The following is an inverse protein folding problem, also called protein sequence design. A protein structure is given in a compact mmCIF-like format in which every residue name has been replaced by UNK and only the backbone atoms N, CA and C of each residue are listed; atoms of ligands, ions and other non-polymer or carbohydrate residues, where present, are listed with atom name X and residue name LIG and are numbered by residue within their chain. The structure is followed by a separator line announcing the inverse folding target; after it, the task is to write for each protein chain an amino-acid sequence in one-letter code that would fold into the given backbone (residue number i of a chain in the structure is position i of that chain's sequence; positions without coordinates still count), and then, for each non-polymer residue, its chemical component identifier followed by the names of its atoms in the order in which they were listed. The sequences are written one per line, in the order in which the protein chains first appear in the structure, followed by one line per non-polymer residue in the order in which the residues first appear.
data_IF_214951284894
#
_entry.id   IF_214951284894
#
_cell.length_a   1.000
_cell.length_b   1.000
_cell.length_c   1.000
_cell.angle_alpha   90.00
_cell.angle_beta   90.00
_cell.angle_gamma   90.00
#
_symmetry.space_group_name_H-M   'P 1'
#
loop_
_entity.id
_entity.type
_entity.pdbx_description
1 polymer ?
#
# COMPACT_ATOMS: atom_id res chain seq x y z
N UNK A 1 43.95 -1.05 -9.23
CA UNK A 1 43.71 0.19 -10.86
C UNK A 1 42.35 0.19 -10.76
N UNK A 2 41.54 1.29 -11.08
CA UNK A 2 40.33 1.61 -10.76
C UNK A 2 38.84 0.78 -10.57
N UNK A 3 38.43 0.67 -9.37
CA UNK A 3 36.96 0.95 -8.85
C UNK A 3 36.22 1.29 -9.88
N UNK A 4 35.14 0.67 -10.54
CA UNK A 4 34.07 1.44 -11.03
C UNK A 4 33.07 0.97 -10.43
N UNK A 5 32.55 1.86 -9.46
CA UNK A 5 31.16 1.97 -8.71
C UNK A 5 29.99 2.95 -9.61
N UNK A 6 29.44 1.51 -10.68
CA UNK A 6 28.49 2.27 -11.47
C UNK A 6 27.27 2.86 -10.50
N UNK A 7 27.05 3.66 -10.03
CA UNK A 7 25.66 4.22 -9.62
C UNK A 7 25.05 4.50 -10.50
N UNK A 8 23.90 3.63 -10.34
CA UNK A 8 22.72 2.94 -11.50
C UNK A 8 21.84 3.95 -10.77
N UNK A 9 21.41 5.11 -10.85
CA UNK A 9 20.22 5.51 -10.46
C UNK A 9 19.47 5.43 -11.73
N UNK A 10 19.58 5.17 -13.03
CA UNK A 10 18.78 4.70 -14.72
C UNK A 10 17.74 3.49 -14.65
N UNK A 11 18.72 2.44 -13.70
CA UNK A 11 18.06 1.24 -13.49
C UNK A 11 16.67 1.53 -12.75
N UNK A 12 16.73 2.12 -11.45
CA UNK A 12 15.64 2.49 -10.59
C UNK A 12 14.27 2.96 -11.29
N UNK A 13 14.42 3.60 -12.12
CA UNK A 13 13.24 4.10 -12.81
C UNK A 13 12.54 3.49 -13.65
N UNK A 14 13.18 2.31 -14.53
CA UNK A 14 12.69 1.89 -15.29
C UNK A 14 11.91 0.59 -14.58
N UNK A 15 12.07 0.24 -13.15
CA UNK A 15 11.86 -1.08 -12.24
C UNK A 15 10.39 -0.19 -11.81
N UNK A 16 10.36 0.77 -11.72
CA UNK A 16 9.27 1.53 -11.25
C UNK A 16 7.99 1.54 -12.51
N UNK A 17 8.38 1.83 -13.22
CA UNK A 17 7.38 2.07 -14.23
C UNK A 17 7.04 0.21 -14.44
N UNK A 18 8.11 -0.24 -15.11
CA UNK A 18 7.88 -1.65 -15.52
C UNK A 18 6.77 -2.31 -14.38
N UNK A 19 6.89 -2.38 -13.51
CA UNK A 19 5.79 -2.77 -12.27
C UNK A 19 4.53 -1.99 -12.02
N UNK A 20 4.08 -0.53 -12.72
CA UNK A 20 3.08 -0.08 -13.06
C UNK A 20 2.51 -1.15 -14.16
N UNK A 21 3.28 -1.18 -15.21
CA UNK A 21 2.40 -2.51 -16.00
C UNK A 21 2.42 -3.60 -15.53
N UNK A 22 3.18 -4.41 -14.88
CA UNK A 22 3.37 -5.47 -14.17
C UNK A 22 1.76 -5.70 -13.38
N UNK A 23 1.24 -4.45 -12.60
CA UNK A 23 0.16 -4.35 -11.31
C UNK A 23 -1.16 -4.33 -12.71
N UNK A 24 -0.92 -3.78 -13.67
CA UNK A 24 -2.21 -3.54 -14.78
C UNK A 24 -2.83 -5.16 -15.06
N UNK A 25 -1.42 -5.79 -15.52
CA UNK A 25 -2.14 -7.00 -15.82
C UNK A 25 -2.10 -8.14 -14.95
N UNK A 26 -1.84 -8.27 -13.38
CA UNK A 26 -2.30 -9.08 -12.16
C UNK A 26 -3.51 -8.65 -12.17
N UNK A 27 -4.09 -7.34 -12.20
CA UNK A 27 -5.64 -6.65 -11.71
C UNK A 27 -6.94 -7.24 -12.79
N UNK A 28 -6.08 -7.33 -14.53
CA UNK A 28 -7.32 -8.01 -15.42
C UNK A 28 -7.33 -9.06 -14.74
N UNK A 29 -6.01 -10.24 -14.73
CA UNK A 29 -6.48 -11.37 -14.38
C UNK A 29 -7.20 -12.04 -13.34
N UNK A 30 -8.31 -12.12 -13.01
CA UNK A 30 -9.57 -12.75 -12.10
C UNK A 30 -8.55 -13.76 -11.27
N UNK A 31 -7.79 -14.38 -11.83
CA UNK A 31 -7.23 -15.79 -11.38
C UNK A 31 -5.74 -15.35 -11.20
N UNK A 32 -5.39 -14.12 -10.66
CA UNK A 32 -4.03 -13.74 -10.30
C UNK A 32 -3.85 -14.66 -8.58
N UNK A 33 -3.25 -15.30 -8.31
CA UNK A 33 -2.86 -15.95 -6.89
C UNK A 33 -1.74 -14.68 -6.13
N UNK A 34 -1.62 -15.17 -5.01
CA UNK A 34 -0.75 -14.39 -3.97
C UNK A 34 0.89 -14.30 -4.10
N UNK A 35 0.84 -16.04 -4.64
CA UNK A 35 1.93 -16.18 -5.06
C UNK A 35 2.60 -15.18 -6.44
N UNK A 36 1.54 -14.86 -7.44
CA UNK A 36 2.08 -14.22 -8.62
C UNK A 36 2.53 -12.82 -8.10
N UNK A 37 1.65 -12.49 -7.31
CA UNK A 37 1.72 -11.04 -7.28
C UNK A 37 3.63 -11.01 -6.40
N UNK A 38 3.46 -12.17 -5.59
CA UNK A 38 5.00 -11.85 -5.11
C UNK A 38 6.37 -11.91 -5.55
N UNK A 39 6.13 -12.89 -6.87
CA UNK A 39 7.15 -13.42 -7.97
C UNK A 39 7.53 -12.24 -8.69
N UNK A 40 6.33 -11.26 -8.79
CA UNK A 40 6.45 -9.93 -10.28
C UNK A 40 6.80 -8.53 -9.49
N UNK A 41 5.89 -8.28 -8.19
CA UNK A 41 6.14 -7.18 -7.59
C UNK A 41 7.02 -6.76 -6.23
N UNK A 42 7.30 -7.90 -5.40
CA UNK A 42 7.86 -8.44 -4.17
C UNK A 42 7.21 -8.17 -3.15
N UNK A 43 7.88 -8.35 -2.01
CA UNK A 43 7.12 -8.19 -0.33
C UNK A 43 8.06 -7.95 0.77
N UNK A 44 9.34 -7.38 0.03
CA UNK A 44 10.40 -7.04 1.04
C UNK A 44 10.59 -5.60 1.62
N UNK A 45 11.66 -5.41 2.12
CA UNK A 45 11.60 -4.32 2.92
C UNK A 45 12.30 -2.94 2.25
N UNK A 46 12.43 -3.38 0.54
CA UNK A 46 13.27 -2.32 -0.40
C UNK A 46 12.05 -2.06 -1.39
N UNK A 47 12.37 -0.69 -1.24
CA UNK A 47 11.21 0.72 -1.66
C UNK A 47 10.30 -0.16 -2.84
N UNK A 48 11.17 -0.18 -3.81
CA UNK A 48 11.04 -1.66 -5.16
C UNK A 48 9.86 -2.62 -4.89
N UNK A 49 10.28 -3.13 -4.07
CA UNK A 49 9.41 -4.64 -3.63
C UNK A 49 8.10 -3.92 -2.87
N UNK A 50 8.34 -3.10 -2.41
CA UNK A 50 7.33 -2.72 -1.00
C UNK A 50 6.43 -1.81 -1.77
N UNK A 51 6.39 -0.50 -2.20
CA UNK A 51 5.79 0.19 -3.14
C UNK A 51 4.92 -0.01 -3.73
N UNK A 52 5.20 -0.75 -4.90
CA UNK A 52 4.49 -1.43 -6.07
C UNK A 52 3.43 -2.36 -5.51
N UNK A 53 3.81 -3.04 -4.56
CA UNK A 53 2.78 -4.03 -4.01
C UNK A 53 1.75 -3.68 -3.21
N UNK A 54 2.18 -1.99 -2.18
CA UNK A 54 0.94 -1.61 -1.47
C UNK A 54 -0.01 -0.95 -2.46
N UNK A 55 0.25 -0.21 -3.85
CA UNK A 55 -0.52 0.36 -5.09
C UNK A 55 -1.74 -1.34 -5.39
N UNK A 56 -0.76 -2.14 -5.66
CA UNK A 56 -1.14 -3.04 -6.27
C UNK A 56 -2.73 -3.78 -5.27
N UNK A 57 -2.39 -4.13 -3.82
CA UNK A 57 -2.93 -4.13 -2.83
C UNK A 57 -4.41 -2.80 -2.83
N UNK A 58 -3.86 -1.58 -2.52
CA UNK A 58 -4.70 -0.69 -2.72
C UNK A 58 -5.88 -0.89 -3.98
N UNK A 59 -5.42 -1.23 -4.90
CA UNK A 59 -6.28 -1.57 -5.75
C UNK A 59 -7.26 -2.47 -6.14
N UNK A 60 -6.44 -3.64 -5.68
CA UNK A 60 -6.86 -5.25 -5.64
C UNK A 60 -8.67 -5.02 -4.50
N UNK A 61 -8.28 -4.34 -3.78
CA UNK A 61 -9.20 -3.96 -2.70
C UNK A 61 -10.27 -2.97 -2.66
N UNK A 62 -10.24 -2.64 -3.88
CA UNK A 62 -11.47 -2.00 -4.67
C UNK A 62 -12.73 -3.33 -4.99
N UNK A 63 -12.22 -4.42 -4.77
CA UNK A 63 -13.11 -5.45 -4.99
C UNK A 63 -13.29 -6.68 -4.28
N UNK A 64 -14.27 -7.31 -3.81
CA UNK A 64 -14.01 -8.33 -2.57
C UNK A 64 -12.69 -9.57 -3.45
N UNK A 65 -12.14 -9.61 -2.09
CA UNK A 65 -11.37 -10.81 -2.31
C UNK A 65 -11.78 -12.08 -1.71
N UNK A 66 -11.71 -13.08 -2.34
CA UNK A 66 -12.91 -14.41 -1.83
C UNK A 66 -12.20 -14.94 -0.53
N UNK A 67 -11.06 -14.91 0.29
CA UNK A 67 -10.70 -15.45 1.37
C UNK A 67 -10.63 -14.12 2.70
N UNK A 68 -11.19 -13.18 2.27
CA UNK A 68 -11.68 -11.75 3.24
C UNK A 68 -12.80 -11.67 3.62
N UNK A 69 -13.18 -11.61 4.83
CA UNK A 69 -14.30 -11.22 5.26
C UNK A 69 -14.39 -9.78 5.78
N UNK A 70 -14.62 -9.03 4.94
CA UNK A 70 -14.98 -7.66 5.03
C UNK A 70 -15.40 -7.05 3.58
N UNK A 71 -16.70 -6.08 3.69
CA UNK A 71 -17.17 -4.76 2.77
C UNK A 71 -16.42 -4.18 2.95
N UNK A 72 -15.72 -3.67 3.63
CA UNK A 72 -14.92 -2.59 3.99
C UNK A 72 -13.41 -2.21 3.69
N UNK A 73 -13.12 -1.56 2.16
CA UNK A 73 -12.27 -1.47 1.48
C UNK A 73 -11.47 -1.37 1.89
N UNK A 74 -11.23 -0.39 3.32
CA UNK A 74 -9.72 0.23 4.08
C UNK A 74 -9.17 -1.04 4.90
N UNK A 75 -10.45 -1.69 5.49
CA UNK A 75 -10.29 -3.15 6.41
C UNK A 75 -9.42 -4.00 5.22
N UNK A 76 -10.65 -4.09 3.83
CA UNK A 76 -10.06 -5.14 3.02
C UNK A 76 -8.57 -5.08 2.54
N UNK A 77 -7.93 -3.64 2.25
CA UNK A 77 -6.77 -3.16 2.02
C UNK A 77 -5.38 -3.71 2.80
N UNK A 78 -6.00 -3.43 3.86
CA UNK A 78 -4.88 -3.75 5.58
C UNK A 78 -4.67 -5.66 5.28
N UNK A 79 -6.17 -5.97 5.27
CA UNK A 79 -5.86 -7.07 5.64
C UNK A 79 -5.34 -7.96 4.15
N UNK A 80 -5.55 -7.72 3.55
CA UNK A 80 -4.95 -8.39 2.01
C UNK A 80 -3.54 -8.14 2.49
N UNK A 81 -2.92 -6.65 2.52
CA UNK A 81 -1.20 -6.29 2.47
C UNK A 81 -1.30 -7.95 3.69
N UNK A 82 -1.19 -7.77 4.98
CA UNK A 82 -0.91 -8.62 5.87
C UNK A 82 -1.01 -10.34 5.39
N UNK A 83 -2.08 -10.90 4.66
CA UNK A 83 -1.73 -12.33 4.02
C UNK A 83 -0.72 -12.29 2.82
N UNK A 84 -0.08 -11.17 2.53
CA UNK A 84 0.83 -11.24 1.16
C UNK A 84 2.23 -11.93 2.31
N UNK A 85 2.43 -11.56 3.63
CA UNK A 85 3.81 -12.19 4.24
C UNK A 85 4.84 -10.17 3.94
N UNK A 86 5.88 -11.21 4.36
CA UNK A 86 7.25 -10.27 4.12
C UNK A 86 6.71 -9.17 5.36
N UNK A 87 7.44 -7.96 4.39
CA UNK A 87 7.63 -6.44 4.79
C UNK A 87 6.33 -5.92 5.36
N UNK A 88 5.25 -6.66 5.74
CA UNK A 88 3.62 -6.39 6.04
C UNK A 88 3.27 -5.04 6.47
N UNK A 89 3.81 -4.39 7.55
CA UNK A 89 3.47 -3.85 8.45
C UNK A 89 3.60 -2.41 7.43
N UNK A 90 5.15 -2.41 6.61
CA UNK A 90 5.24 -1.18 5.75
C UNK A 90 4.00 -0.99 4.77
N UNK A 91 3.86 -2.64 3.99
CA UNK A 91 3.26 -2.89 2.92
C UNK A 91 1.92 -2.13 3.24
N UNK A 92 1.13 -2.69 4.85
CA UNK A 92 -0.54 -2.57 4.88
C UNK A 92 -0.18 -0.54 5.64
N UNK A 93 0.95 -0.13 6.50
CA UNK A 93 0.84 1.38 6.13
C UNK A 93 0.51 1.73 4.78
N UNK A 94 1.38 1.60 3.82
CA UNK A 94 1.35 2.51 2.63
C UNK A 94 -0.27 2.15 2.19
N UNK A 95 -0.78 0.94 1.83
CA UNK A 95 -1.89 0.48 0.97
C UNK A 95 -3.48 0.91 2.11
N UNK A 96 -2.59 1.28 3.22
CA UNK A 96 -3.81 1.48 4.26
C UNK A 96 -3.83 3.28 4.20
N UNK A 97 -2.65 4.06 4.09
CA UNK A 97 -2.54 5.29 3.84
C UNK A 97 -3.61 5.62 2.78
N UNK A 98 -3.07 4.84 1.09
CA UNK A 98 -3.80 5.63 0.47
C UNK A 98 -5.16 4.93 0.57
N UNK A 99 -5.62 4.36 0.98
CA UNK A 99 -6.96 3.83 1.02
C UNK A 99 -7.75 4.47 2.26
N UNK A 100 -7.07 5.23 3.03
CA UNK A 100 -7.62 5.69 3.77
C UNK A 100 -7.90 7.53 3.44
N UNK A 101 -6.79 7.97 2.57
CA UNK A 101 -7.23 9.10 1.95
C UNK A 101 -8.05 8.92 0.62
N UNK A 102 -8.35 7.47 0.19
CA UNK A 102 -9.44 7.38 -1.19
C UNK A 102 -10.55 7.80 -0.50
N UNK A 103 -10.93 6.87 0.35
CA UNK A 103 -12.39 6.89 0.80
C UNK A 103 -12.68 7.43 2.28
N UNK A 104 -11.86 8.23 2.85
CA UNK A 104 -12.27 9.25 4.13
C UNK A 104 -12.11 8.63 5.44
N UNK A 105 -12.18 8.97 6.33
CA UNK A 105 -12.21 8.86 7.97
C UNK A 105 -13.36 7.93 8.37
N UNK A 106 -14.44 8.10 7.74
CA UNK A 106 -15.80 7.35 8.04
C UNK A 106 -15.71 5.84 7.77
N UNK A 107 -14.56 5.46 6.72
CA UNK A 107 -14.02 4.23 6.15
C UNK A 107 -13.49 3.33 6.96
N UNK A 108 -12.67 3.73 8.13
CA UNK A 108 -11.48 3.57 9.19
C UNK A 108 -12.70 3.01 10.21
N UNK A 109 -12.93 1.91 10.43
CA UNK A 109 -13.58 1.20 11.48
C UNK A 109 -13.05 1.35 13.15
N UNK A 110 -13.75 1.56 13.51
CA UNK A 110 -13.85 1.85 15.32
C UNK A 110 -13.05 0.67 16.00
N UNK A 111 -13.29 -0.23 15.21
CA UNK A 111 -12.39 -1.55 15.80
C UNK A 111 -11.01 -1.48 15.55
N UNK A 112 -10.99 -0.97 14.69
CA UNK A 112 -9.43 -0.75 13.87
C UNK A 112 -8.67 0.27 14.95
N UNK A 113 -9.28 1.34 15.09
CA UNK A 113 -9.00 2.35 15.76
C UNK A 113 -8.59 2.20 17.16
N UNK A 114 -9.63 1.06 18.16
CA UNK A 114 -9.54 1.01 19.13
C UNK A 114 -8.33 -0.27 19.77
N UNK A 115 -7.60 -0.70 18.97
CA UNK A 115 -6.38 -1.01 19.08
C UNK A 115 -4.90 -0.32 18.76
N UNK A 116 -5.36 0.59 18.43
CA UNK A 116 -4.09 1.63 17.39
C UNK A 116 -3.24 2.19 18.56
N UNK A 117 -2.08 2.37 19.20
CA UNK A 117 -1.32 3.32 19.84
C UNK A 117 -1.64 4.74 19.43
N UNK A 118 -1.85 5.55 20.29
CA UNK A 118 -1.65 7.00 20.65
C UNK A 118 -3.25 7.57 19.06
N UNK A 119 -3.89 7.09 18.94
CA UNK A 119 -4.85 7.33 17.74
C UNK A 119 -5.57 9.08 18.20
N UNK A 120 -6.01 9.27 19.55
CA UNK A 120 -6.08 10.58 19.66
C UNK A 120 -4.82 11.79 19.01
N UNK A 121 -3.83 11.35 19.22
CA UNK A 121 -2.33 12.48 18.47
C UNK A 121 -2.66 12.33 16.98
N UNK A 122 -2.76 10.85 16.66
CA UNK A 122 -2.74 11.23 14.95
C UNK A 122 -3.81 11.85 14.38
N UNK A 123 -4.55 11.52 15.16
CA UNK A 123 -6.43 12.25 15.00
C UNK A 123 -6.41 13.90 14.73
N UNK A 124 -5.50 14.23 15.77
CA UNK A 124 -4.93 15.60 16.06
C UNK A 124 -4.11 16.20 14.98
N UNK A 125 -3.05 15.53 14.87
CA UNK A 125 -1.80 15.70 14.01
C UNK A 125 -2.72 15.55 12.14
N UNK A 126 -3.83 14.60 11.92
CA UNK A 126 -4.46 14.96 10.38
C UNK A 126 -5.09 16.56 11.13
N UNK A 127 -5.60 16.48 11.53
CA UNK A 127 -6.86 18.08 11.72
C UNK A 127 -5.43 19.24 11.60
N UNK A 128 -4.61 19.24 12.26
CA UNK A 128 -3.33 20.20 11.74
C UNK A 128 -2.44 19.95 10.43
N UNK A 129 -2.33 19.03 9.73
CA UNK A 129 -2.24 19.30 8.60
C UNK A 129 -3.21 19.63 7.41
N UNK A 130 -4.53 19.27 7.83
CA UNK A 130 -5.80 19.73 7.19
C UNK A 130 -5.89 21.43 7.17
N UNK A 131 -6.10 21.82 8.71
CA UNK A 131 -5.82 23.45 8.59
C UNK A 131 -4.86 24.39 7.85
N UNK A 132 -3.46 23.90 7.91
CA UNK A 132 -2.11 23.88 7.33
C UNK A 132 -2.87 24.30 5.65
N UNK A 133 -3.41 23.05 4.92
CA UNK A 133 -3.55 22.75 3.58
C UNK A 133 -4.74 23.93 3.07
N UNK A 134 -5.55 24.03 4.16
CA UNK A 134 -6.61 24.71 3.93
C UNK A 134 -6.13 26.57 4.17
N UNK A 135 -5.37 26.59 5.25
CA UNK A 135 -4.61 28.24 5.49
C UNK A 135 -3.86 28.79 3.82
N UNK A 136 -3.05 27.74 3.42
CA UNK A 136 -2.18 27.98 2.39
C UNK A 136 -3.11 28.21 0.70
N UNK A 137 -4.80 27.86 0.61
CA UNK A 137 -5.15 27.90 -0.57
C UNK A 137 -5.98 29.13 -0.51
#
# INVERSE_FOLDING_TARGET
MKRVEQNNDDDVEDTYVDKLDVIEKLLEDKNTKSRDVLKCLGNGIAAYESVPTALYVFLRAQQPIPDLKTDNPVTRAIQYAITLGGDTDTIATMAGAIAGAYHGRASIEDGLLSVVESVEYIENLAERLYDNVEASG
#
